data_IF_357162481544
#
_entry.id   IF_357162481544
#
_cell.length_a   1.000
_cell.length_b   1.000
_cell.length_c   1.000
_cell.angle_alpha   90.00
_cell.angle_beta   90.00
_cell.angle_gamma   90.00
#
_symmetry.space_group_name_H-M   'P 1'
#
loop_
_entity.id
_entity.type
_entity.pdbx_description
1 polymer ?
#
# COMPACT_ATOMS: atom_id res chain seq x y z
N UNK A 1 1.77 -14.20 -33.35
CA UNK A 1 2.08 -13.12 -32.96
C UNK A 1 2.55 -13.36 -31.40
N UNK A 2 3.75 -12.87 -30.74
CA UNK A 2 3.99 -13.23 -29.52
C UNK A 2 4.07 -11.68 -29.15
N UNK A 3 3.01 -11.52 -27.84
CA UNK A 3 2.13 -10.15 -27.49
C UNK A 3 3.65 -9.99 -26.56
N UNK A 4 4.03 -8.48 -26.58
CA UNK A 4 4.99 -8.36 -25.99
C UNK A 4 4.71 -8.18 -24.21
N UNK A 5 5.54 -8.61 -23.22
CA UNK A 5 5.45 -8.68 -21.88
C UNK A 5 5.00 -7.27 -21.58
N UNK A 6 4.17 -7.57 -20.60
CA UNK A 6 3.65 -6.05 -20.26
C UNK A 6 4.29 -5.14 -19.66
N UNK A 7 4.17 -4.27 -19.81
CA UNK A 7 5.37 -2.95 -18.90
C UNK A 7 4.87 -2.44 -18.35
N UNK A 8 5.25 -1.89 -17.08
CA UNK A 8 3.86 -1.71 -15.90
C UNK A 8 4.71 0.01 -16.03
N UNK A 9 3.48 1.32 -16.32
CA UNK A 9 4.08 2.84 -16.46
C UNK A 9 3.16 3.20 -15.08
N UNK A 10 2.38 2.22 -14.43
CA UNK A 10 2.13 3.39 -13.13
C UNK A 10 1.64 2.13 -11.78
N UNK A 11 2.15 2.55 -11.02
CA UNK A 11 1.75 1.72 -9.26
C UNK A 11 0.87 2.73 -8.52
N UNK A 12 -0.35 3.09 -8.38
CA UNK A 12 -1.03 4.16 -7.66
C UNK A 12 -1.91 3.68 -6.28
N UNK A 13 -1.35 3.88 -5.30
CA UNK A 13 -1.88 4.20 -3.63
C UNK A 13 -3.05 4.75 -3.45
N UNK A 14 -4.47 4.20 -3.33
CA UNK A 14 -5.50 5.30 -3.48
C UNK A 14 -6.15 4.75 -2.07
N UNK A 15 -6.93 5.57 -2.09
CA UNK A 15 -8.42 5.16 -0.94
C UNK A 15 -7.97 4.78 0.67
N UNK A 16 -6.35 5.65 0.84
CA UNK A 16 -6.09 5.06 2.35
C UNK A 16 -6.89 5.90 3.30
N UNK A 17 -7.97 4.77 4.08
CA UNK A 17 -8.63 5.29 4.72
C UNK A 17 -8.34 4.50 6.35
N UNK A 18 -8.66 5.06 7.41
CA UNK A 18 -8.82 4.63 8.55
C UNK A 18 -9.89 4.60 9.46
N UNK A 19 -10.22 3.57 10.02
CA UNK A 19 -11.36 3.22 10.88
C UNK A 19 -11.19 3.06 12.42
N UNK A 20 -12.43 3.46 13.18
CA UNK A 20 -12.43 3.33 14.67
C UNK A 20 -13.33 1.93 14.88
N UNK A 21 -12.56 0.78 15.16
CA UNK A 21 -13.41 -0.64 15.37
C UNK A 21 -14.22 -0.68 16.79
N UNK A 22 -13.68 0.80 16.75
CA UNK A 22 -13.94 0.37 18.57
C UNK A 22 -13.07 -0.10 19.70
N UNK A 23 -13.23 0.61 21.22
CA UNK A 23 -12.58 0.21 22.27
C UNK A 23 -11.17 1.37 22.00
N UNK A 24 -11.08 1.67 21.03
CA UNK A 24 -10.43 2.76 20.71
C UNK A 24 -9.31 2.16 20.15
N UNK A 25 -9.42 0.90 19.46
CA UNK A 25 -8.45 0.16 17.98
C UNK A 25 -8.89 0.83 17.06
N UNK A 26 -8.08 0.88 16.25
CA UNK A 26 -8.27 1.21 14.65
C UNK A 26 -7.38 0.61 13.77
N UNK A 27 -8.07 0.49 12.44
CA UNK A 27 -7.44 -0.25 11.16
C UNK A 27 -7.12 1.15 10.34
N UNK A 28 -6.20 0.46 9.76
CA UNK A 28 -6.38 1.10 8.10
C UNK A 28 -6.92 0.38 7.12
N UNK A 29 -7.56 0.86 5.46
CA UNK A 29 -7.81 0.26 4.35
C UNK A 29 -6.83 1.28 3.25
N UNK A 30 -6.19 0.09 2.29
CA UNK A 30 -5.47 0.79 1.14
C UNK A 30 -5.90 0.21 0.28
N UNK A 31 -5.79 0.62 -1.14
CA UNK A 31 -6.18 -0.12 -2.41
C UNK A 31 -4.72 0.47 -3.39
N UNK A 32 -4.19 -0.67 -4.05
CA UNK A 32 -3.28 -0.25 -5.33
C UNK A 32 -3.89 -0.87 -6.49
N UNK A 33 -3.46 -0.38 -6.97
CA UNK A 33 -3.96 -0.51 -8.46
C UNK A 33 -2.58 -0.48 -9.76
N UNK A 34 -2.52 -1.42 -10.23
CA UNK A 34 -0.81 -1.44 -11.24
C UNK A 34 -1.45 -1.36 -12.64
N UNK A 35 -1.23 -0.11 -13.44
CA UNK A 35 -1.90 -0.39 -14.88
C UNK A 35 -0.37 -0.28 -15.78
N UNK A 36 -0.55 -0.72 -17.23
CA UNK A 36 0.69 -0.70 -17.85
C UNK A 36 0.30 0.23 -19.31
N UNK A 37 1.66 0.26 -20.05
CA UNK A 37 1.52 0.97 -21.19
C UNK A 37 0.60 1.19 -21.94
N UNK A 38 0.06 0.48 -22.02
CA UNK A 38 -1.47 0.04 -23.26
C UNK A 38 -2.65 0.71 -22.27
N UNK A 39 -2.25 1.47 -20.69
CA UNK A 39 -3.35 1.36 -20.00
C UNK A 39 -4.31 0.49 -19.47
N UNK A 40 -4.12 -0.70 -20.02
CA UNK A 40 -4.12 -2.02 -19.22
C UNK A 40 -3.87 -2.66 -17.97
N UNK A 41 -4.48 -2.70 -16.47
CA UNK A 41 -4.48 -3.14 -15.69
C UNK A 41 -3.92 -4.37 -15.74
N UNK A 42 -2.89 -4.96 -14.71
CA UNK A 42 -2.06 -6.06 -14.94
C UNK A 42 -2.16 -7.06 -13.63
N UNK A 43 -2.96 -8.18 -14.07
CA UNK A 43 -3.23 -9.04 -13.16
C UNK A 43 -1.66 -9.97 -12.99
N UNK A 44 -1.74 -10.40 -11.71
CA UNK A 44 -0.64 -10.95 -11.21
C UNK A 44 0.87 -10.19 -10.74
N UNK A 45 0.95 -8.77 -11.18
CA UNK A 45 1.69 -7.80 -11.01
C UNK A 45 2.44 -8.18 -9.18
N UNK A 46 3.61 -8.60 -8.79
CA UNK A 46 4.22 -8.12 -7.69
C UNK A 46 4.29 -6.44 -7.30
N UNK A 47 4.14 -6.43 -6.05
CA UNK A 47 4.13 -5.17 -5.46
C UNK A 47 5.40 -4.95 -4.51
N UNK A 48 6.39 -4.89 -3.70
CA UNK A 48 6.73 -4.25 -3.12
C UNK A 48 6.04 -2.74 -2.21
N UNK A 49 5.83 -3.44 -0.95
CA UNK A 49 5.22 -2.21 -0.39
C UNK A 49 5.93 -1.65 1.45
N UNK A 50 6.38 -0.91 1.62
CA UNK A 50 6.51 -0.79 3.30
C UNK A 50 5.80 0.59 3.84
N UNK A 51 5.19 -0.35 4.76
CA UNK A 51 4.26 -0.08 5.84
C UNK A 51 5.05 0.63 6.54
N UNK A 52 5.25 2.13 7.39
CA UNK A 52 5.57 2.90 8.47
C UNK A 52 4.22 3.37 9.45
N UNK A 53 4.25 2.35 10.54
CA UNK A 53 3.20 2.78 11.83
C UNK A 53 4.07 3.70 12.61
N UNK A 54 3.70 4.56 13.14
CA UNK A 54 3.51 5.55 14.47
C UNK A 54 3.38 5.33 15.39
N UNK A 55 4.26 5.11 16.29
CA UNK A 55 4.22 5.02 17.80
C UNK A 55 4.53 5.93 18.78
N UNK A 56 4.11 6.23 19.77
CA UNK A 56 4.33 7.52 20.34
C UNK A 56 5.33 7.50 21.33
N UNK A 57 6.40 6.07 21.38
CA UNK A 57 7.08 5.79 22.49
C UNK A 57 8.28 5.94 21.57
N UNK A 58 8.01 5.09 20.21
CA UNK A 58 9.52 4.09 19.70
C UNK A 58 9.22 5.17 17.77
N UNK A 59 8.86 6.17 17.73
CA UNK A 59 8.49 6.65 15.98
C UNK A 59 7.85 5.87 15.11
N UNK A 60 8.51 6.29 14.01
CA UNK A 60 8.32 5.30 12.61
C UNK A 60 8.78 3.62 13.20
N UNK A 61 7.63 3.09 12.94
CA UNK A 61 8.38 1.39 12.48
C UNK A 61 8.07 1.07 11.41
N UNK A 62 8.73 0.53 10.35
CA UNK A 62 8.63 0.37 9.13
C UNK A 62 8.77 -1.64 8.91
N UNK A 63 8.03 -2.18 8.20
CA UNK A 63 7.67 -3.13 7.28
C UNK A 63 7.93 -3.03 5.66
N UNK A 64 8.20 -4.03 5.46
CA UNK A 64 8.64 -4.62 3.67
C UNK A 64 7.43 -5.65 3.45
N UNK A 65 6.92 -5.81 2.81
CA UNK A 65 6.01 -6.78 1.94
C UNK A 65 5.45 -6.88 0.88
N UNK A 66 5.44 -8.11 0.26
CA UNK A 66 5.05 -8.27 -0.72
C UNK A 66 3.65 -8.76 -1.06
N UNK A 67 3.31 -8.39 -2.25
CA UNK A 67 1.50 -7.84 -2.72
C UNK A 67 1.39 -8.66 -4.05
N UNK A 68 0.38 -9.35 -4.20
CA UNK A 68 0.12 -9.67 -5.68
C UNK A 68 -1.50 -9.11 -6.06
N UNK A 69 -1.34 -8.31 -7.01
CA UNK A 69 -2.71 -7.70 -8.02
C UNK A 69 -3.52 -8.83 -8.30
N UNK A 70 -4.66 -8.61 -8.13
CA UNK A 70 -5.51 -10.02 -8.22
C UNK A 70 -6.12 -9.69 -9.93
N UNK A 71 -7.46 -10.16 -10.54
CA UNK A 71 -7.68 -10.31 -11.84
C UNK A 71 -8.28 -9.08 -12.59
N UNK A 72 -8.58 -8.07 -11.23
CA UNK A 72 -8.66 -6.48 -11.85
C UNK A 72 -7.55 -5.58 -11.88
N UNK A 73 -6.15 -6.25 -11.39
CA UNK A 73 -4.99 -5.35 -11.90
C UNK A 73 -5.11 -4.90 -10.26
N UNK A 74 -5.77 -5.12 -9.14
CA UNK A 74 -5.89 -4.09 -7.90
C UNK A 74 -5.09 -5.46 -6.82
N UNK A 75 -4.64 -4.41 -5.92
CA UNK A 75 -4.44 -5.06 -4.10
C UNK A 75 -5.37 -4.58 -3.00
N UNK A 76 -6.17 -5.17 -2.35
CA UNK A 76 -6.77 -4.54 -1.53
C UNK A 76 -6.21 -4.52 -0.24
N UNK A 77 -5.80 -3.60 0.89
CA UNK A 77 -5.01 -4.19 2.08
C UNK A 77 -5.82 -3.58 3.34
N UNK A 78 -5.55 -4.31 3.99
CA UNK A 78 -6.14 -4.18 5.55
C UNK A 78 -4.68 -4.36 6.52
N UNK A 79 -4.96 -2.96 7.24
CA UNK A 79 -3.45 -2.49 8.55
C UNK A 79 -4.31 -2.75 9.53
N UNK A 80 -3.34 -3.42 10.72
CA UNK A 80 -3.84 -3.24 12.41
C UNK A 80 -4.44 -4.32 12.30
N UNK A 81 -5.40 -4.64 13.43
CA UNK A 81 -5.60 -3.80 14.56
C UNK A 81 -4.32 -2.78 15.02
N UNK A 82 -4.72 -1.92 15.48
CA UNK A 82 -3.45 -1.08 16.35
C UNK A 82 -4.33 -0.32 17.50
N UNK A 83 -3.40 -0.53 18.63
CA UNK A 83 -3.75 0.30 20.02
C UNK A 83 -3.92 1.57 20.23
N UNK A 84 -4.66 2.23 20.05
CA UNK A 84 -4.95 3.56 20.48
C UNK A 84 -4.71 4.36 21.82
N UNK A 85 -4.73 3.33 22.84
CA UNK A 85 -4.36 3.30 24.13
C UNK A 85 -3.28 3.67 24.82
N UNK A 86 -3.13 4.65 26.07
CA UNK A 86 -3.00 5.16 26.99
C UNK A 86 -1.30 5.95 26.33
N UNK A 87 -0.67 6.44 26.82
CA UNK A 87 0.62 7.18 26.25
C UNK A 87 1.29 6.67 25.82
N UNK A 88 1.47 5.14 24.94
CA UNK A 88 2.24 4.24 24.05
C UNK A 88 0.74 3.77 23.22
N UNK A 89 0.74 4.00 22.12
CA UNK A 89 -0.25 4.76 21.17
C UNK A 89 -0.20 4.22 19.70
N UNK A 90 -0.64 3.58 18.85
CA UNK A 90 0.05 4.02 17.40
C UNK A 90 -1.07 5.06 16.66
N UNK A 91 -0.78 5.85 16.39
CA UNK A 91 -1.44 7.07 15.73
C UNK A 91 -1.92 7.33 14.28
N UNK A 92 -0.68 6.84 13.41
CA UNK A 92 -0.38 7.06 11.62
C UNK A 92 -0.07 5.74 11.79
N UNK A 93 -0.17 5.85 9.85
CA UNK A 93 0.30 5.23 9.15
C UNK A 93 0.62 5.81 8.09
N UNK A 94 1.22 5.30 7.35
CA UNK A 94 2.55 5.72 5.89
C UNK A 94 2.42 4.45 5.02
N UNK A 95 2.30 4.58 3.82
CA UNK A 95 2.84 3.16 2.77
C UNK A 95 3.44 3.81 1.70
N UNK A 96 4.51 2.88 0.89
CA UNK A 96 5.30 3.47 0.33
C UNK A 96 5.35 2.80 -0.71
N UNK A 97 4.95 2.38 -2.29
CA UNK A 97 5.07 1.74 -3.06
C UNK A 97 6.96 1.59 -3.58
N UNK A 98 7.96 0.55 -3.38
CA UNK A 98 9.07 0.59 -3.40
C UNK A 98 9.15 0.01 -5.40
N UNK A 99 8.40 -0.95 -5.15
CA UNK A 99 9.11 -1.85 -6.36
C UNK A 99 7.69 -2.51 -7.05
N UNK A 100 7.76 -2.85 -8.56
CA UNK A 100 6.27 -3.42 -9.43
C UNK A 100 7.32 -4.45 -10.32
N UNK A 101 6.73 -5.87 -9.93
CA UNK A 101 7.71 -6.65 -11.04
C UNK A 101 6.20 -7.56 -11.54
N UNK A 102 6.00 -7.32 -12.87
CA UNK A 102 4.81 -7.96 -13.71
C UNK A 102 5.25 -9.36 -13.94
N UNK A 103 4.47 -10.43 -13.64
CA UNK A 103 4.62 -12.12 -13.78
C UNK A 103 5.27 -12.14 -15.07
N UNK A 104 5.53 -11.79 -15.96
CA UNK A 104 6.16 -11.90 -17.26
C UNK A 104 7.08 -10.94 -18.01
N UNK A 105 7.15 -10.08 -17.31
CA UNK A 105 7.50 -8.08 -18.00
C UNK A 105 8.70 -8.07 -17.46
N UNK A 106 9.53 -6.66 -17.30
CA UNK A 106 10.42 -5.96 -16.53
C UNK A 106 10.54 -5.41 -15.62
N UNK A 107 10.53 -5.99 -14.70
CA UNK A 107 10.67 -5.01 -13.16
C UNK A 107 10.50 -3.23 -13.43
N UNK A 108 9.55 -2.55 -12.69
CA UNK A 108 9.28 -1.18 -12.81
C UNK A 108 9.88 -0.73 -11.40
N UNK A 109 11.33 -0.51 -11.86
CA UNK A 109 11.71 0.08 -10.13
C UNK A 109 11.07 1.71 -9.94
N UNK A 110 10.04 1.70 -9.16
CA UNK A 110 9.44 2.81 -9.12
C UNK A 110 9.48 3.50 -7.71
N UNK A 111 10.49 4.35 -7.92
CA UNK A 111 10.43 5.88 -6.52
C UNK A 111 9.56 6.73 -6.50
N UNK A 112 7.91 6.49 -6.92
CA UNK A 112 7.07 7.15 -5.98
C UNK A 112 6.62 7.51 -4.81
N UNK A 113 6.86 7.92 -3.82
CA UNK A 113 6.07 8.10 -2.62
C UNK A 113 4.93 8.34 -2.30
N UNK A 114 4.31 7.82 -1.69
CA UNK A 114 2.85 8.50 -1.17
C UNK A 114 2.49 8.52 0.09
N UNK A 115 2.70 9.97 0.01
CA UNK A 115 2.27 9.91 1.68
C UNK A 115 0.62 10.50 1.91
N UNK A 116 0.12 9.78 2.97
CA UNK A 116 -1.68 10.51 3.51
C UNK A 116 -1.03 10.60 5.07
N UNK A 117 -1.53 11.43 5.52
CA UNK A 117 -1.41 11.75 7.05
C UNK A 117 -2.98 11.98 7.29
N UNK A 118 -2.69 10.60 8.05
CA UNK A 118 -4.00 10.95 8.74
C UNK A 118 -4.14 11.77 9.69
N UNK A 119 -5.67 12.68 9.74
CA UNK A 119 -6.21 13.48 10.28
C UNK A 119 -6.96 12.85 11.65
N UNK A 120 -7.14 12.85 12.48
CA UNK A 120 -8.09 12.62 13.69
C UNK A 120 -8.95 13.92 13.36
N UNK A 121 -10.33 13.87 13.05
CA UNK A 121 -11.18 15.10 13.72
C UNK A 121 -10.34 15.91 15.40
N UNK A 122 -10.25 16.82 15.36
CA UNK A 122 -10.24 17.19 17.10
C UNK A 122 -11.84 16.92 17.73
#
# INVERSE_FOLDING_TARGET
>A
TTIPAPSVVSATLYNLVTYDSGYRVWSARANIRVTGDTGGRIEGAWVLLTTYVYHTQYGWQGSNDWYQTDSNGEIDLQFGPYDGYGSYRYRRIYLQINRVSPPNGLDWDGGQPSLVEWAPGE
#
